data_IF_321314965957
#
_entry.id   IF_321314965957
#
_cell.length_a   1.000
_cell.length_b   1.000
_cell.length_c   1.000
_cell.angle_alpha   90.00
_cell.angle_beta   90.00
_cell.angle_gamma   90.00
#
_symmetry.space_group_name_H-M   'P 1'
#
loop_
_entity.id
_entity.type
_entity.pdbx_description
1 polymer ?
#
# COMPACT_ATOMS: atom_id res chain seq x y z
N UNK A 1 8.98 -25.58 -13.69
CA UNK A 1 9.06 -24.83 -14.83
C UNK A 1 9.21 -22.97 -14.63
N UNK A 2 7.86 -22.80 -14.92
CA UNK A 2 7.36 -21.46 -14.87
C UNK A 2 8.15 -20.39 -14.02
N UNK A 3 8.40 -20.84 -12.62
CA UNK A 3 8.68 -19.68 -11.40
C UNK A 3 10.33 -19.68 -12.09
N UNK A 4 11.00 -20.53 -12.64
CA UNK A 4 12.68 -20.58 -12.88
C UNK A 4 12.53 -19.52 -13.91
N UNK A 5 12.05 -20.19 -15.07
CA UNK A 5 12.31 -18.73 -15.89
C UNK A 5 11.69 -17.31 -15.51
N UNK A 6 10.89 -16.65 -14.90
CA UNK A 6 10.66 -15.78 -14.61
C UNK A 6 12.15 -15.09 -13.80
N UNK A 7 12.00 -15.78 -12.93
CA UNK A 7 13.07 -15.24 -11.85
C UNK A 7 14.64 -15.54 -12.24
N UNK A 8 14.56 -16.27 -13.48
CA UNK A 8 15.97 -15.84 -14.90
C UNK A 8 15.82 -14.59 -15.16
N UNK A 9 14.59 -14.51 -15.72
CA UNK A 9 14.67 -13.32 -16.75
C UNK A 9 15.14 -12.14 -15.55
N UNK A 10 14.30 -11.75 -14.39
CA UNK A 10 14.65 -11.15 -13.66
C UNK A 10 15.70 -10.91 -13.11
N UNK A 11 16.79 -12.04 -12.79
CA UNK A 11 18.10 -11.68 -12.08
C UNK A 11 19.35 -11.32 -13.70
N UNK A 12 18.75 -11.86 -14.43
CA UNK A 12 19.26 -11.28 -16.31
C UNK A 12 19.28 -9.95 -16.25
N UNK A 13 17.90 -9.25 -16.58
CA UNK A 13 17.60 -8.23 -16.09
C UNK A 13 18.14 -7.26 -14.97
N UNK A 14 18.21 -7.79 -13.92
CA UNK A 14 19.26 -6.86 -13.02
C UNK A 14 20.61 -6.89 -13.23
N UNK A 15 20.91 -7.89 -13.45
CA UNK A 15 22.31 -8.07 -13.91
C UNK A 15 22.86 -6.96 -15.10
N UNK A 16 21.89 -6.36 -16.01
CA UNK A 16 22.32 -5.86 -16.97
C UNK A 16 21.84 -4.38 -16.61
N UNK A 17 20.94 -4.50 -16.34
CA UNK A 17 20.58 -2.68 -15.33
C UNK A 17 21.53 -2.29 -14.46
N UNK A 18 22.35 -3.04 -13.79
CA UNK A 18 23.22 -2.83 -12.27
C UNK A 18 24.74 -2.73 -13.40
N UNK A 19 24.88 -3.08 -14.34
CA UNK A 19 26.14 -3.03 -15.73
C UNK A 19 26.12 -2.02 -16.06
N UNK A 20 24.77 -1.10 -17.09
CA UNK A 20 24.51 -0.53 -17.69
C UNK A 20 24.55 0.88 -16.56
N UNK A 21 23.69 0.85 -15.34
CA UNK A 21 24.17 2.50 -14.01
C UNK A 21 25.69 2.62 -14.34
N UNK A 22 26.31 1.32 -14.19
CA UNK A 22 27.50 1.29 -13.04
C UNK A 22 28.58 1.95 -14.47
N UNK A 23 28.04 1.94 -15.49
CA UNK A 23 28.74 2.12 -16.59
C UNK A 23 28.51 3.46 -16.69
N UNK A 24 27.07 4.28 -16.85
CA UNK A 24 27.26 5.51 -16.61
C UNK A 24 27.24 6.34 -15.66
N UNK A 25 27.50 5.89 -14.41
CA UNK A 25 27.80 6.70 -12.97
C UNK A 25 29.46 6.44 -12.72
N UNK A 26 30.36 5.52 -12.96
CA UNK A 26 31.54 4.81 -12.78
C UNK A 26 31.29 3.78 -11.36
N UNK A 27 32.11 3.63 -10.79
CA UNK A 27 32.29 2.16 -9.90
C UNK A 27 31.79 2.60 -8.77
N UNK A 28 32.66 4.13 -8.54
CA UNK A 28 32.18 4.76 -6.97
C UNK A 28 30.94 5.79 -6.72
N UNK A 29 30.91 6.20 -7.99
CA UNK A 29 29.69 6.79 -8.20
C UNK A 29 28.32 5.94 -7.97
N UNK A 30 28.87 4.45 -8.65
CA UNK A 30 27.79 3.34 -8.55
C UNK A 30 27.47 3.01 -7.09
N UNK A 31 28.72 2.87 -6.42
CA UNK A 31 28.55 2.42 -4.85
C UNK A 31 28.26 3.77 -3.92
N UNK A 32 28.34 4.44 -4.15
CA UNK A 32 27.78 5.49 -3.64
C UNK A 32 26.07 5.52 -3.46
N UNK A 33 25.70 5.77 -5.11
CA UNK A 33 24.28 5.82 -5.46
C UNK A 33 23.57 4.62 -4.64
N UNK A 34 24.11 3.36 -4.65
CA UNK A 34 23.94 1.96 -4.05
C UNK A 34 23.17 2.07 -2.66
N UNK A 35 24.66 2.84 -1.99
CA UNK A 35 24.22 2.92 -0.21
C UNK A 35 23.44 4.24 -0.14
N UNK A 36 23.48 5.31 -0.95
CA UNK A 36 22.61 6.03 -0.88
C UNK A 36 20.65 5.68 -1.03
N UNK A 37 20.96 5.08 -1.82
CA UNK A 37 18.88 4.53 -2.21
C UNK A 37 19.04 3.63 -1.99
N UNK A 38 19.66 2.77 -1.11
CA UNK A 38 18.99 1.69 -0.23
C UNK A 38 17.92 2.39 1.01
N UNK A 39 18.60 3.44 1.60
CA UNK A 39 17.90 3.92 3.05
C UNK A 39 16.83 3.89 2.74
N UNK A 40 15.93 4.86 1.88
CA UNK A 40 14.47 4.96 2.14
C UNK A 40 13.43 3.58 1.60
N UNK A 41 14.17 2.57 1.00
CA UNK A 41 13.48 1.31 0.77
C UNK A 41 12.79 0.80 1.83
N UNK A 42 13.24 0.18 3.13
CA UNK A 42 12.70 -0.47 4.28
C UNK A 42 11.42 0.75 4.50
N UNK A 43 11.42 1.87 4.51
CA UNK A 43 10.44 2.75 5.10
C UNK A 43 9.38 2.70 4.13
N UNK A 44 9.81 2.89 2.81
CA UNK A 44 8.25 2.59 1.60
C UNK A 44 7.88 1.23 2.36
N UNK A 45 8.49 0.39 1.95
CA UNK A 45 8.74 -1.13 2.31
C UNK A 45 7.34 -0.90 3.70
N UNK A 46 8.06 -0.49 4.55
CA UNK A 46 6.78 -0.57 6.03
C UNK A 46 5.82 0.22 5.46
N UNK A 47 5.96 1.20 4.74
CA UNK A 47 4.24 2.01 4.99
C UNK A 47 3.45 0.93 4.30
N UNK A 48 3.49 0.57 3.32
CA UNK A 48 2.92 -0.38 2.17
C UNK A 48 2.57 -1.23 2.93
N UNK A 49 3.22 -2.39 3.56
CA UNK A 49 3.11 -3.02 4.43
C UNK A 49 2.10 -2.81 5.50
N UNK A 50 1.91 -1.91 6.12
CA UNK A 50 1.34 -1.04 7.22
C UNK A 50 0.06 -0.65 6.69
N UNK A 51 -0.06 -0.17 5.26
CA UNK A 51 -1.81 0.24 4.72
C UNK A 51 -2.33 -1.29 4.71
N UNK A 52 -1.15 -2.07 4.14
CA UNK A 52 -2.00 -3.37 3.43
C UNK A 52 -2.77 -4.54 4.92
N UNK A 53 -2.46 -3.79 6.17
CA UNK A 53 -1.97 -4.88 7.58
C UNK A 53 -3.48 -5.38 7.62
N UNK A 54 -4.96 -4.91 7.23
CA UNK A 54 -6.30 -5.84 7.30
C UNK A 54 -6.12 -7.06 6.52
N UNK A 55 -6.16 -7.00 5.10
CA UNK A 55 -5.95 -8.38 4.49
C UNK A 55 -4.69 -8.52 3.99
N UNK A 56 -3.57 -8.69 4.43
CA UNK A 56 -2.11 -8.72 4.17
C UNK A 56 -1.80 -9.52 2.87
N UNK A 57 -1.44 -9.25 1.58
CA UNK A 57 -1.33 -9.76 0.72
C UNK A 57 0.14 -11.04 0.92
N UNK A 58 0.30 -11.77 -0.03
CA UNK A 58 0.92 -12.55 0.14
C UNK A 58 2.68 -11.95 -0.12
N UNK A 59 4.03 -12.25 0.93
CA UNK A 59 4.86 -11.67 0.08
C UNK A 59 5.48 -12.21 -0.59
N UNK A 60 5.55 -12.82 -1.01
CA UNK A 60 5.86 -13.02 -2.47
C UNK A 60 5.69 -12.44 -3.68
N UNK A 61 4.01 -11.65 -3.61
CA UNK A 61 3.69 -10.67 -4.23
C UNK A 61 4.51 -9.42 -4.05
N UNK A 62 4.93 -8.92 -2.90
CA UNK A 62 5.60 -7.92 -2.89
C UNK A 62 6.86 -8.00 -3.10
N UNK A 63 7.63 -9.29 -2.90
CA UNK A 63 9.19 -9.48 -3.32
C UNK A 63 9.38 -9.55 -5.45
N UNK A 64 8.05 -10.09 -5.84
CA UNK A 64 8.23 -10.07 -7.41
C UNK A 64 7.76 -8.75 -7.54
N UNK A 65 6.77 -7.72 -6.82
CA UNK A 65 6.53 -6.12 -7.10
C UNK A 65 7.50 -5.69 -7.22
N UNK A 66 8.87 -5.80 -6.27
CA UNK A 66 9.97 -4.54 -5.93
C UNK A 66 10.91 -5.30 -7.20
N UNK A 67 11.50 -6.47 -7.14
CA UNK A 67 12.38 -7.43 -8.06
C UNK A 67 11.66 -6.75 -9.41
N UNK A 68 10.24 -6.91 -10.21
CA UNK A 68 9.93 -6.22 -11.46
C UNK A 68 10.27 -4.80 -11.06
N UNK A 69 9.77 -3.94 -10.44
CA UNK A 69 10.22 -2.40 -10.43
C UNK A 69 11.76 -2.19 -10.67
N UNK A 70 12.64 -2.49 -9.96
CA UNK A 70 14.09 -2.71 -9.88
C UNK A 70 15.04 -3.05 -11.40
N UNK A 71 14.45 -4.34 -11.69
CA UNK A 71 15.11 -4.92 -12.64
C UNK A 71 14.07 -4.45 -14.11
N UNK A 72 13.18 -4.95 -14.08
CA UNK A 72 12.73 -5.49 -15.78
C UNK A 72 12.51 -3.72 -16.09
N UNK A 73 11.43 -3.26 -14.61
CA UNK A 73 10.70 -1.73 -15.51
C UNK A 73 11.52 -0.88 -15.42
N UNK A 74 12.65 -0.62 -14.81
CA UNK A 74 13.65 0.37 -15.16
C UNK A 74 15.17 -0.03 -15.85
N UNK A 75 14.93 -0.89 -16.35
CA UNK A 75 16.07 -1.84 -18.00
C UNK A 75 14.65 -0.95 -18.94
N UNK A 76 13.48 -1.43 -19.32
CA UNK A 76 12.67 -1.07 -19.94
C UNK A 76 12.86 0.48 -19.83
N UNK A 77 12.82 1.29 -18.65
CA UNK A 77 12.70 2.55 -18.93
C UNK A 77 14.06 2.90 -19.50
N UNK A 78 14.91 2.86 -18.82
CA UNK A 78 16.51 2.99 -19.49
C UNK A 78 16.66 2.79 -20.82
N UNK A 79 16.55 1.54 -21.42
CA UNK A 79 16.35 1.43 -23.15
C UNK A 79 15.85 1.95 -24.15
N UNK A 80 14.64 2.30 -23.32
CA UNK A 80 12.90 2.60 -24.15
C UNK A 80 13.48 4.54 -24.03
N UNK A 81 13.96 5.40 -22.72
CA UNK A 81 14.39 6.46 -22.86
C UNK A 81 15.29 6.81 -23.41
N UNK A 82 16.45 5.61 -23.84
CA UNK A 82 17.61 6.04 -24.67
C UNK A 82 17.41 6.00 -25.92
N UNK A 83 16.41 5.43 -26.39
CA UNK A 83 16.01 4.89 -27.91
C UNK A 83 15.11 6.22 -28.61
N UNK A 84 14.47 6.69 -27.45
CA UNK A 84 13.45 7.81 -27.77
C UNK A 84 14.24 9.04 -28.06
N UNK A 85 15.63 9.59 -27.15
CA UNK A 85 16.68 10.87 -26.89
C UNK A 85 17.61 10.43 -28.00
N UNK A 86 17.66 8.90 -29.01
CA UNK A 86 18.55 9.01 -30.34
C UNK A 86 17.62 9.17 -31.57
N UNK A 87 16.42 8.84 -31.21
CA UNK A 87 15.07 8.63 -32.52
C UNK A 87 14.97 10.53 -32.02
N UNK A 88 15.13 11.11 -30.97
CA UNK A 88 14.29 12.27 -31.37
C UNK A 88 16.05 12.80 -32.04
N UNK A 89 16.80 12.93 -31.78
CA UNK A 89 18.20 13.67 -31.87
C UNK A 89 18.40 13.04 -33.55
N UNK A 90 17.94 12.33 -34.33
CA UNK A 90 18.27 11.84 -35.56
C UNK A 90 16.68 11.85 -36.19
N UNK A 91 15.48 12.80 -36.03
CA UNK A 91 14.26 12.87 -36.59
C UNK A 91 14.15 14.18 -36.39
N UNK A 92 14.59 15.09 -35.93
CA UNK A 92 14.33 16.35 -35.21
C UNK A 92 15.07 17.73 -35.67
N UNK A 93 14.87 18.53 -36.14
CA UNK A 93 15.66 20.06 -36.58
C UNK A 93 16.13 20.47 -35.38
N UNK A 94 15.12 20.61 -34.38
CA UNK A 94 15.40 21.65 -32.71
C UNK A 94 15.23 20.48 -31.71
N UNK A 95 16.80 20.00 -31.04
CA UNK A 95 16.84 19.29 -30.17
C UNK A 95 16.49 19.33 -28.90
N UNK A 96 15.99 20.79 -28.39
CA UNK A 96 15.77 21.11 -27.63
C UNK A 96 14.46 21.53 -26.78
N UNK A 97 13.76 21.07 -28.02
CA UNK A 97 12.17 21.16 -27.51
C UNK A 97 11.87 19.79 -27.22
N UNK A 98 12.66 18.80 -27.85
CA UNK A 98 12.35 17.19 -28.09
C UNK A 98 13.19 16.85 -27.16
N UNK A 99 13.79 16.80 -26.27
CA UNK A 99 14.36 16.24 -25.13
C UNK A 99 13.23 16.87 -24.27
N UNK A 100 12.80 18.05 -24.05
CA UNK A 100 11.89 18.65 -23.22
C UNK A 100 10.10 17.51 -23.37
N UNK A 101 10.09 17.23 -24.50
CA UNK A 101 8.87 16.17 -25.03
C UNK A 101 9.16 14.62 -24.93
N UNK A 102 10.38 14.38 -24.59
CA UNK A 102 10.91 13.02 -23.95
C UNK A 102 10.78 12.81 -22.50
N UNK A 103 11.25 13.58 -21.72
CA UNK A 103 11.69 13.58 -20.65
C UNK A 103 10.05 13.87 -20.04
N UNK A 104 8.86 14.81 -20.49
CA UNK A 104 7.78 15.19 -19.91
C UNK A 104 6.55 13.84 -20.34
N UNK A 105 6.68 13.82 -21.26
CA UNK A 105 6.13 12.81 -21.80
C UNK A 105 5.98 11.39 -22.22
N UNK A 106 6.96 11.07 -22.80
CA UNK A 106 7.34 9.98 -23.08
C UNK A 106 8.16 8.44 -22.23
N UNK A 107 9.08 9.61 -21.50
CA UNK A 107 9.38 8.95 -20.07
C UNK A 107 8.03 8.41 -19.16
N UNK A 108 7.38 8.81 -18.93
CA UNK A 108 6.34 8.92 -17.93
C UNK A 108 5.53 7.93 -18.63
N UNK A 109 5.01 7.75 -19.63
CA UNK A 109 4.28 6.41 -20.53
C UNK A 109 4.89 5.49 -20.00
N UNK A 110 6.09 5.14 -20.71
CA UNK A 110 7.07 4.06 -20.63
C UNK A 110 7.22 3.44 -19.68
N UNK A 111 7.79 4.23 -18.96
CA UNK A 111 8.17 3.69 -16.73
C UNK A 111 6.68 3.44 -16.42
N UNK A 112 5.69 4.05 -16.26
CA UNK A 112 4.19 3.88 -15.59
C UNK A 112 3.67 2.52 -16.22
N UNK A 113 3.87 2.57 -17.82
CA UNK A 113 3.39 1.31 -18.30
C UNK A 113 4.47 -0.37 -17.85
N UNK A 114 5.72 0.38 -18.21
CA UNK A 114 6.21 -0.80 -17.28
C UNK A 114 6.49 -1.46 -16.24
N UNK A 115 6.00 -0.51 -15.05
CA UNK A 115 5.49 -0.44 -13.72
C UNK A 115 4.18 -1.08 -13.56
N UNK A 116 3.35 -0.77 -14.68
CA UNK A 116 1.49 -1.41 -14.44
C UNK A 116 1.73 -3.40 -14.94
N UNK A 117 2.85 -3.26 -15.61
CA UNK A 117 3.16 -4.59 -16.17
C UNK A 117 3.26 -5.46 -14.70
N UNK A 118 3.94 -4.83 -13.53
CA UNK A 118 3.86 -5.60 -12.42
C UNK A 118 2.49 -6.24 -12.04
N UNK A 119 1.89 -5.10 -11.83
CA UNK A 119 0.52 -4.88 -11.22
C UNK A 119 -0.45 -6.15 -12.24
N UNK A 120 -0.39 -5.97 -13.20
CA UNK A 120 -1.02 -6.41 -14.27
C UNK A 120 -0.46 -7.77 -14.14
N UNK A 121 0.28 -8.57 -14.09
CA UNK A 121 0.76 -9.58 -14.01
C UNK A 121 -0.01 -10.56 -12.59
N UNK A 122 0.75 -9.72 -11.70
CA UNK A 122 -0.19 -10.12 -9.96
C UNK A 122 -1.65 -10.30 -10.51
N UNK A 123 -1.88 -9.30 -11.09
CA UNK A 123 -3.86 -9.48 -11.28
C UNK A 123 -4.24 -10.61 -12.26
N UNK A 124 -3.67 -11.01 -13.09
CA UNK A 124 -3.95 -11.96 -14.11
C UNK A 124 -3.56 -13.50 -13.36
N UNK A 125 -2.50 -13.30 -12.62
CA UNK A 125 -1.86 -15.26 -12.67
C UNK A 125 -2.36 -14.97 -10.84
N UNK A 126 -2.35 -14.06 -10.15
CA UNK A 126 -2.78 -14.24 -8.89
C UNK A 126 -3.56 -13.43 -8.56
N UNK A 127 -5.04 -13.01 -9.12
CA UNK A 127 -5.94 -12.43 -8.97
C UNK A 127 -6.85 -12.52 -7.64
N UNK A 128 -6.70 -14.12 -7.11
CA UNK A 128 -7.48 -14.13 -5.60
C UNK A 128 -6.68 -13.23 -4.51
N UNK A 129 -5.36 -12.85 -4.61
CA UNK A 129 -4.66 -11.89 -3.71
C UNK A 129 -4.98 -10.71 -3.88
N UNK A 130 -5.60 -10.26 -4.70
CA UNK A 130 -6.02 -9.12 -5.30
C UNK A 130 -7.40 -8.46 -4.25
N UNK A 131 -7.32 -7.73 -3.06
CA UNK A 131 -8.65 -8.14 -1.94
C UNK A 131 -9.44 -6.75 -2.37
N UNK A 132 -8.29 -5.57 -2.74
CA UNK A 132 -9.26 -4.34 -3.20
C UNK A 132 -8.26 -3.64 -3.51
N UNK A 133 -8.94 -2.44 -3.82
CA UNK A 133 -7.76 -1.37 -4.07
C UNK A 133 -6.56 -0.90 -2.65
N UNK A 134 -6.68 -0.87 -1.32
CA UNK A 134 -5.94 -1.04 -0.79
C UNK A 134 -4.74 -2.22 -0.80
N UNK A 135 -4.80 -2.88 -1.13
CA UNK A 135 -3.60 -3.84 -1.83
C UNK A 135 -3.30 -3.88 -3.17
N UNK A 136 -4.09 -3.32 -3.95
CA UNK A 136 -3.77 -2.99 -5.18
C UNK A 136 -2.68 -1.70 -5.00
N UNK A 137 -3.09 -1.09 -4.20
CA UNK A 137 -2.12 0.43 -3.98
C UNK A 137 -0.63 0.28 -3.33
N UNK A 138 -0.96 -1.17 -2.31
CA UNK A 138 0.43 -1.50 -2.05
C UNK A 138 1.41 -2.80 -2.99
N UNK A 139 0.93 -3.80 -3.81
CA UNK A 139 1.43 -3.71 -4.74
C UNK A 139 2.03 -2.92 -5.85
N UNK A 140 1.47 -1.77 -6.21
CA UNK A 140 1.79 -1.18 -7.16
C UNK A 140 2.99 0.15 -7.20
N UNK A 141 2.58 0.14 -5.15
CA UNK A 141 3.66 1.32 -4.50
C UNK A 141 4.94 0.64 -4.81
N UNK A 142 4.85 -0.73 -4.28
CA UNK A 142 5.94 -1.14 -3.84
C UNK A 142 6.85 -1.41 -4.88
N UNK A 143 6.07 -1.76 -5.95
CA UNK A 143 6.66 -1.98 -7.76
C UNK A 143 7.58 -0.32 -8.38
N UNK A 144 6.85 0.27 -7.51
CA UNK A 144 7.12 2.05 -7.98
C UNK A 144 8.51 2.12 -6.98
N UNK A 145 8.58 1.63 -5.74
CA UNK A 145 9.50 1.39 -5.15
C UNK A 145 11.00 1.39 -5.37
N UNK A 146 10.69 -0.24 -6.42
CA UNK A 146 11.82 -0.82 -6.97
C UNK A 146 12.37 0.06 -7.76
N UNK A 147 11.39 0.22 -8.31
CA UNK A 147 12.14 1.37 -9.66
C UNK A 147 12.78 2.83 -9.34
N UNK A 148 11.91 3.24 -8.53
CA UNK A 148 12.79 4.12 -7.62
C UNK A 148 14.01 3.88 -7.10
N UNK A 149 14.24 2.75 -6.71
CA UNK A 149 15.71 2.45 -5.81
C UNK A 149 16.30 2.65 -6.75
N UNK A 150 16.14 2.03 -8.53
CA UNK A 150 17.25 1.59 -9.02
C UNK A 150 17.50 2.97 -9.78
N UNK A 151 16.47 4.33 -10.46
CA UNK A 151 16.40 5.16 -10.54
C UNK A 151 17.41 6.00 -9.55
N UNK A 152 17.45 5.81 -8.22
CA UNK A 152 17.78 6.60 -7.46
C UNK A 152 19.64 6.19 -7.56
N UNK A 153 20.03 5.21 -7.48
CA UNK A 153 21.31 4.93 -7.94
C UNK A 153 21.92 5.98 -8.95
N UNK A 154 20.97 5.91 -10.14
CA UNK A 154 21.66 6.33 -11.22
C UNK A 154 21.82 7.87 -10.82
N UNK A 155 21.24 8.38 -10.46
CA UNK A 155 20.81 10.30 -10.02
C UNK A 155 21.46 10.50 -9.23
N UNK A 156 21.84 9.54 -7.85
CA UNK A 156 23.07 9.82 -7.04
C UNK A 156 24.11 9.69 -7.39
N UNK A 157 24.99 8.60 -8.13
CA UNK A 157 26.18 8.24 -8.51
C UNK A 157 26.26 9.01 -9.79
N UNK A 158 25.45 9.32 -10.88
CA UNK A 158 25.82 10.96 -11.47
C UNK A 158 25.72 12.38 -10.79
N UNK A 159 25.30 12.66 -9.70
CA UNK A 159 25.53 13.77 -9.04
C UNK A 159 26.70 13.69 -7.79
N UNK A 160 27.20 12.12 -7.75
CA UNK A 160 28.24 12.32 -6.81
C UNK A 160 29.50 12.25 -8.18
N UNK A 161 29.62 11.54 -9.16
CA UNK A 161 30.70 12.10 -10.31
C UNK A 161 30.69 13.75 -10.84
N UNK A 162 29.64 13.99 -10.61
CA UNK A 162 29.35 15.69 -10.70
C UNK A 162 30.43 16.31 -9.48
N UNK A 163 29.89 16.17 -8.23
CA UNK A 163 30.80 16.49 -7.24
C UNK A 163 31.97 16.26 -7.43
N UNK A 164 33.00 15.01 -7.53
CA UNK A 164 34.28 15.08 -8.10
C UNK A 164 34.68 15.51 -9.14
N UNK A 165 33.95 16.13 -10.15
CA UNK A 165 34.40 16.83 -11.28
C UNK A 165 34.86 17.96 -11.09
N UNK A 166 34.07 18.82 -10.08
CA UNK A 166 33.82 20.27 -9.75
C UNK A 166 34.49 20.60 -8.53
N UNK A 167 34.94 19.73 -7.67
CA UNK A 167 35.81 19.47 -6.48
C UNK A 167 34.76 19.67 -5.14
N UNK A 168 33.65 19.33 -5.15
CA UNK A 168 32.51 20.00 -4.40
C UNK A 168 32.15 18.94 -3.31
N UNK A 169 32.45 18.90 -2.18
CA UNK A 169 31.96 17.80 -0.67
C UNK A 169 31.08 18.43 0.34
N UNK A 170 30.45 17.38 0.77
CA UNK A 170 29.78 17.75 2.05
C UNK A 170 28.42 18.26 1.78
N UNK A 171 27.22 18.88 2.46
CA UNK A 171 26.18 19.17 2.99
C UNK A 171 25.76 20.01 1.87
N UNK A 172 26.67 20.94 1.23
CA UNK A 172 26.46 21.68 0.14
C UNK A 172 26.80 20.88 -1.35
N UNK A 173 26.70 19.75 -1.55
CA UNK A 173 27.41 18.82 -2.72
C UNK A 173 25.84 18.45 -3.44
N UNK A 174 26.14 18.20 -4.48
CA UNK A 174 24.91 18.01 -5.83
C UNK A 174 24.94 16.24 -5.66
N UNK A 175 25.37 15.69 -4.97
CA UNK A 175 24.73 14.40 -4.55
C UNK A 175 23.87 14.83 -3.01
N UNK A 176 24.26 15.69 -2.05
CA UNK A 176 23.44 15.52 -0.87
C UNK A 176 22.12 16.50 -1.06
N UNK A 177 21.85 17.63 -2.02
CA UNK A 177 20.91 18.01 -2.78
C UNK A 177 19.87 16.91 -3.40
N UNK A 178 20.31 15.96 -4.18
CA UNK A 178 19.75 15.00 -4.95
C UNK A 178 19.22 13.94 -3.77
N UNK A 179 20.06 13.74 -3.04
CA UNK A 179 19.68 13.08 -2.11
C UNK A 179 18.91 13.50 -1.03
N UNK A 180 18.57 14.91 -1.19
CA UNK A 180 17.47 15.56 -0.25
C UNK A 180 16.39 15.35 -0.88
N UNK A 181 16.21 15.96 -1.85
CA UNK A 181 15.53 16.24 -2.67
C UNK A 181 14.12 14.87 -3.17
N UNK A 182 14.92 13.56 -3.66
CA UNK A 182 14.60 12.42 -4.24
C UNK A 182 14.49 11.20 -2.70
N UNK A 183 15.16 11.42 -1.77
CA UNK A 183 15.31 10.49 -0.60
C UNK A 183 14.28 11.17 0.45
N UNK A 184 14.43 12.07 1.23
CA UNK A 184 13.81 12.75 1.76
C UNK A 184 12.56 13.61 1.67
N UNK A 185 12.51 14.66 0.46
CA UNK A 185 11.07 15.44 0.33
C UNK A 185 10.59 14.55 -0.88
N UNK A 186 10.60 13.93 -1.43
CA UNK A 186 10.01 13.17 -2.43
C UNK A 186 10.18 11.76 -2.22
N UNK A 187 10.19 10.47 -1.68
CA UNK A 187 10.55 9.47 -1.34
C UNK A 187 9.26 8.66 -1.86
N UNK A 188 8.48 9.28 -1.82
CA UNK A 188 6.55 8.75 -2.42
C UNK A 188 6.46 9.09 -3.66
N UNK A 189 7.08 10.03 -5.00
CA UNK A 189 6.66 10.34 -6.22
C UNK A 189 6.50 9.49 -6.74
N UNK A 190 7.13 8.33 -7.47
CA UNK A 190 6.92 7.27 -7.88
C UNK A 190 5.74 6.68 -7.47
N UNK A 191 5.72 6.40 -6.18
CA UNK A 191 4.83 5.60 -6.10
C UNK A 191 2.87 6.34 -5.84
N UNK A 192 3.74 7.45 -5.46
CA UNK A 192 2.08 8.19 -5.66
C UNK A 192 1.51 8.38 -7.31
N UNK A 193 2.03 7.87 -8.16
CA UNK A 193 1.80 7.97 -9.29
C UNK A 193 1.20 7.06 -9.53
N UNK A 194 2.23 5.63 -9.29
CA UNK A 194 1.85 4.33 -9.62
C UNK A 194 0.55 3.76 -9.21
N UNK A 195 0.39 4.02 -7.63
CA UNK A 195 -0.17 3.65 -6.75
C UNK A 195 -2.18 3.36 -7.26
N UNK A 196 -2.24 4.99 -8.36
CA UNK A 196 -3.53 4.83 -9.19
C UNK A 196 -3.59 3.45 -9.81
N UNK A 197 -2.64 3.14 -10.68
CA UNK A 197 -2.53 2.06 -11.63
C UNK A 197 -3.54 1.02 -10.37
N UNK A 198 -2.51 0.47 -9.48
CA UNK A 198 -2.58 -0.26 -8.37
C UNK A 198 -4.29 -0.03 -8.08
N UNK A 199 -4.50 1.19 -7.51
CA UNK A 199 -5.93 1.36 -7.02
C UNK A 199 -7.00 0.92 -8.35
N UNK A 200 -6.64 1.15 -9.43
CA UNK A 200 -7.29 0.76 -10.60
C UNK A 200 -7.78 -0.66 -10.71
N UNK A 201 -6.61 -1.24 -11.05
CA UNK A 201 -6.66 -3.04 -11.05
C UNK A 201 -7.52 -3.51 -9.76
N UNK A 202 -6.91 -2.97 -8.19
CA UNK A 202 -7.79 -3.26 -7.29
C UNK A 202 -9.53 -2.91 -7.43
N UNK A 203 -9.52 -1.97 -7.76
CA UNK A 203 -11.28 -1.81 -7.93
C UNK A 203 -12.14 -2.70 -9.03
N UNK A 204 -10.81 -3.09 -10.60
CA UNK A 204 -11.49 -4.20 -11.28
C UNK A 204 -11.43 -5.48 -10.72
N UNK A 205 -10.97 -5.96 -9.56
CA UNK A 205 -11.26 -6.88 -9.25
C UNK A 205 -12.54 -7.49 -8.04
N UNK A 206 -12.89 -6.65 -7.78
CA UNK A 206 -14.37 -6.13 -7.12
C UNK A 206 -15.38 -6.55 -8.21
N UNK A 207 -16.57 -7.29 -7.68
CA UNK A 207 -17.86 -7.77 -8.57
C UNK A 207 -18.42 -6.56 -9.31
N UNK A 208 -18.20 -6.13 -10.57
CA UNK A 208 -18.66 -5.12 -11.21
C UNK A 208 -19.00 -5.45 -12.65
N UNK A 209 -19.37 -5.07 -13.37
CA UNK A 209 -19.76 -5.22 -14.90
C UNK A 209 -18.78 -5.20 -15.83
N UNK A 210 -18.52 -5.81 -16.79
CA UNK A 210 -17.48 -6.23 -17.55
C UNK A 210 -16.32 -4.77 -17.91
N UNK A 211 -17.57 -3.87 -18.66
CA UNK A 211 -16.57 -2.19 -18.81
C UNK A 211 -15.62 -1.81 -17.83
N UNK A 212 -16.57 -1.69 -16.48
CA UNK A 212 -15.70 -1.28 -15.31
C UNK A 212 -14.12 -2.06 -15.29
N UNK A 213 -14.14 -2.95 -15.11
CA UNK A 213 -13.15 -3.98 -15.27
C UNK A 213 -12.11 -3.90 -15.96
N UNK A 214 -11.99 -2.61 -16.92
CA UNK A 214 -11.63 -2.64 -18.11
C UNK A 214 -11.06 -1.13 -17.93
N UNK A 215 -11.86 -0.25 -17.59
CA UNK A 215 -11.72 1.10 -17.43
C UNK A 215 -10.86 1.84 -16.45
N UNK A 216 -11.31 0.80 -14.99
CA UNK A 216 -10.57 1.36 -13.78
C UNK A 216 -8.96 1.10 -14.12
N UNK A 217 -8.23 -0.09 -14.32
CA UNK A 217 -6.79 0.14 -14.37
C UNK A 217 -6.06 0.87 -15.97
N UNK A 218 -7.20 1.42 -16.94
CA UNK A 218 -6.70 1.90 -18.13
C UNK A 218 -6.95 3.40 -17.55
N UNK A 219 -7.68 3.63 -16.54
CA UNK A 219 -7.99 5.18 -16.23
C UNK A 219 -6.92 5.72 -14.99
N UNK A 220 -6.48 4.28 -13.82
CA UNK A 220 -5.77 4.99 -13.07
C UNK A 220 -4.14 5.03 -13.55
N UNK A 221 -4.06 4.08 -14.70
CA UNK A 221 -2.98 4.39 -15.61
C UNK A 221 -2.32 5.73 -16.10
N UNK A 222 -3.28 6.41 -16.78
CA UNK A 222 -3.84 6.94 -17.48
C UNK A 222 -3.22 8.37 -16.78
N UNK A 223 -4.25 8.24 -14.80
CA UNK A 223 -3.36 9.15 -13.60
C UNK A 223 -1.96 8.84 -13.42
N UNK A 224 -1.89 8.00 -13.49
CA UNK A 224 -0.25 7.74 -13.01
C UNK A 224 0.47 8.28 -14.15
N UNK A 225 0.44 8.20 -15.11
CA UNK A 225 1.40 8.92 -16.13
C UNK A 225 1.14 10.24 -16.31
N UNK A 226 -0.19 11.05 -16.37
CA UNK A 226 -0.34 12.43 -15.86
C UNK A 226 -0.18 12.89 -14.67
N UNK A 227 0.12 12.47 -13.72
CA UNK A 227 1.14 13.32 -12.86
C UNK A 227 2.42 12.78 -12.81
N UNK A 228 3.00 11.61 -13.64
CA UNK A 228 3.78 11.93 -13.55
C UNK A 228 4.52 12.85 -14.59
N UNK A 229 4.15 13.12 -15.69
CA UNK A 229 4.44 13.99 -16.83
C UNK A 229 4.33 15.49 -15.99
N UNK A 230 3.19 15.50 -15.35
CA UNK A 230 2.97 16.95 -14.36
C UNK A 230 4.34 16.99 -13.31
N UNK A 231 4.97 15.88 -13.07
CA UNK A 231 5.59 16.01 -12.10
C UNK A 231 7.45 16.31 -13.00
N UNK A 232 7.52 15.56 -14.02
CA UNK A 232 8.69 15.75 -14.75
C UNK A 232 8.57 17.04 -15.54
N UNK A 233 7.43 17.93 -15.77
CA UNK A 233 7.21 18.87 -16.62
C UNK A 233 7.74 20.23 -15.55
N UNK A 234 7.97 20.27 -14.51
CA UNK A 234 7.88 21.05 -13.14
C UNK A 234 9.28 21.82 -13.01
N UNK A 235 10.11 21.18 -13.43
CA UNK A 235 11.66 21.44 -14.27
C UNK A 235 11.84 22.25 -15.64
N UNK A 236 10.28 22.66 -16.04
CA UNK A 236 9.95 23.50 -17.13
C UNK A 236 9.81 24.70 -16.90
N UNK A 237 9.38 24.64 -15.64
CA UNK A 237 8.21 25.65 -14.78
C UNK A 237 8.59 27.42 -14.68
N UNK A 238 10.27 27.39 -14.77
CA UNK A 238 11.45 27.99 -13.87
C UNK A 238 11.81 27.57 -12.55
N UNK A 239 12.31 28.36 -12.27
CA UNK A 239 13.25 28.34 -10.87
C UNK A 239 12.53 28.03 -9.62
N UNK A 240 11.24 28.32 -9.74
CA UNK A 240 10.67 27.96 -8.90
C UNK A 240 9.61 27.08 -9.11
N UNK A 241 9.33 26.11 -10.33
CA UNK A 241 8.38 25.51 -10.70
C UNK A 241 8.02 24.12 -10.31
N UNK A 242 9.57 23.04 -9.22
CA UNK A 242 9.50 22.50 -9.06
C UNK A 242 9.11 22.60 -7.31
N UNK A 243 9.13 23.29 -6.52
CA UNK A 243 8.48 23.94 -5.43
C UNK A 243 6.73 23.96 -5.64
N UNK A 244 6.33 24.97 -7.14
CA UNK A 244 5.40 24.85 -6.37
C UNK A 244 4.45 23.84 -7.49
N UNK A 245 4.54 23.17 -8.31
CA UNK A 245 4.29 21.46 -8.25
C UNK A 245 4.60 20.59 -6.72
N UNK A 246 5.46 20.59 -6.32
CA UNK A 246 5.27 20.25 -5.13
C UNK A 246 4.39 20.30 -3.86
N UNK A 247 4.68 21.45 -3.57
CA UNK A 247 4.07 22.20 -2.72
C UNK A 247 2.34 22.06 -2.99
N UNK A 248 1.67 22.47 -3.67
CA UNK A 248 0.82 23.35 -4.85
C UNK A 248 -0.24 21.62 -4.90
N UNK A 249 0.64 20.75 -5.63
CA UNK A 249 0.21 19.58 -6.05
C UNK A 249 0.13 18.49 -5.88
N UNK A 250 1.37 18.20 -5.80
CA UNK A 250 1.24 16.60 -5.19
C UNK A 250 1.70 16.22 -3.66
N UNK A 251 1.90 16.93 -3.07
CA UNK A 251 2.17 17.00 -1.46
C UNK A 251 0.25 16.86 -1.09
N UNK A 252 -0.91 17.63 -1.66
CA UNK A 252 -2.03 17.87 -1.53
C UNK A 252 -2.57 16.64 -1.90
N UNK A 253 -1.85 15.84 -2.85
CA UNK A 253 -2.46 14.95 -3.86
C UNK A 253 -2.37 13.36 -3.02
N UNK A 254 -0.57 13.85 -2.22
CA UNK A 254 -0.27 12.81 -1.69
C UNK A 254 -1.40 12.85 -0.31
N UNK A 255 -1.21 13.57 0.72
CA UNK A 255 -1.85 13.70 1.88
C UNK A 255 -3.35 13.02 1.36
N UNK A 256 -4.51 13.78 0.34
CA UNK A 256 -6.02 13.08 0.00
C UNK A 256 -5.99 11.82 -0.21
N UNK A 257 -4.74 11.19 -0.85
CA UNK A 257 -4.62 9.44 -1.20
C UNK A 257 -4.43 9.01 0.05
N UNK A 258 -3.31 9.46 1.16
CA UNK A 258 -3.12 8.80 2.20
C UNK A 258 -4.25 8.69 2.94
N UNK A 259 -4.94 9.57 3.25
CA UNK A 259 -6.20 9.53 4.00
C UNK A 259 -7.54 8.58 3.08
N UNK A 260 -7.28 8.94 1.98
CA UNK A 260 -8.66 8.10 1.02
C UNK A 260 -8.30 6.36 1.75
N UNK A 261 -7.15 6.28 1.30
CA UNK A 261 -6.11 4.49 1.45
C UNK A 261 -6.73 4.33 3.14
N UNK A 262 -6.15 5.01 3.94
CA UNK A 262 -6.26 5.12 5.50
C UNK A 262 -7.89 4.97 5.81
N UNK A 263 -8.93 5.75 5.46
CA UNK A 263 -10.31 5.76 5.63
C UNK A 263 -11.11 4.56 4.74
N UNK A 264 -10.44 4.14 4.07
CA UNK A 264 -10.52 2.83 3.29
C UNK A 264 -10.37 1.42 3.93
N UNK A 265 -9.16 1.49 4.94
CA UNK A 265 -8.53 0.66 5.73
C UNK A 265 -9.55 0.55 6.72
N UNK A 266 -9.57 1.46 7.95
CA UNK A 266 -10.38 1.61 9.08
C UNK A 266 -12.00 1.07 8.34
N UNK A 267 -12.25 1.26 7.54
CA UNK A 267 -13.65 1.11 7.03
C UNK A 267 -14.00 -0.36 6.93
N UNK A 268 -12.92 -1.50 6.48
CA UNK A 268 -13.32 -2.82 6.51
C UNK A 268 -13.07 -2.83 8.01
N UNK A 269 -12.18 -2.61 8.59
CA UNK A 269 -12.38 -2.65 10.05
C UNK A 269 -13.66 -2.85 10.59
N UNK A 270 -13.68 -2.11 10.30
CA UNK A 270 -15.81 -1.61 11.30
C UNK A 270 -16.80 -2.42 10.68
N UNK A 271 -16.87 -2.84 9.20
CA UNK A 271 -17.39 -3.65 8.52
C UNK A 271 -17.46 -5.07 9.52
N UNK A 272 -16.42 -5.22 9.82
CA UNK A 272 -15.66 -6.36 10.33
C UNK A 272 -16.76 -6.25 11.92
N UNK A 273 -16.34 -5.44 13.03
CA UNK A 273 -17.00 -4.81 13.94
C UNK A 273 -18.50 -5.23 13.76
N UNK A 274 -19.49 -3.84 12.72
CA UNK A 274 -20.73 -4.52 12.55
C UNK A 274 -21.33 -5.68 11.97
N UNK A 275 -20.60 -6.34 10.75
CA UNK A 275 -21.06 -7.29 10.22
C UNK A 275 -21.36 -9.01 10.73
N UNK A 276 -19.96 -9.09 11.96
CA UNK A 276 -19.70 -10.18 12.20
C UNK A 276 -20.67 -10.80 13.72
N UNK A 277 -21.44 -9.58 14.17
CA UNK A 277 -22.28 -10.09 15.64
C UNK A 277 -23.12 -11.04 15.05
N UNK A 278 -23.90 -11.13 13.86
CA UNK A 278 -24.79 -12.05 13.44
C UNK A 278 -24.59 -13.86 13.35
N UNK A 279 -23.01 -13.69 13.25
CA UNK A 279 -22.12 -14.89 13.21
C UNK A 279 -21.83 -15.45 14.95
N UNK A 280 -22.27 -14.60 15.56
CA UNK A 280 -21.71 -15.13 17.22
C UNK A 280 -22.91 -15.08 17.72
N UNK A 281 -24.64 -14.87 17.55
CA UNK A 281 -25.37 -15.16 17.78
C UNK A 281 -25.94 -16.26 16.83
N UNK A 282 -25.13 -16.79 15.59
CA UNK A 282 -25.46 -18.26 15.12
C UNK A 282 -24.57 -19.16 15.24
N UNK A 283 -23.18 -18.85 16.46
CA UNK A 283 -22.87 -20.23 17.09
C UNK A 283 -21.48 -19.93 16.27
N UNK A 284 -21.18 -19.65 15.30
CA UNK A 284 -19.99 -19.44 14.38
C UNK A 284 -18.45 -19.04 15.16
N UNK A 285 -19.13 -18.04 15.70
CA UNK A 285 -17.64 -16.58 16.52
C UNK A 285 -18.20 -16.96 17.59
N UNK A 286 -16.81 -16.48 18.70
CA UNK A 286 -16.76 -16.00 20.00
C UNK A 286 -17.21 -14.61 20.05
N UNK A 287 -18.12 -14.24 21.77
CA UNK A 287 -18.18 -12.86 21.47
C UNK A 287 -17.83 -12.01 21.56
N UNK A 288 -16.02 -12.09 22.14
CA UNK A 288 -15.10 -11.43 22.09
C UNK A 288 -14.58 -10.81 20.57
N UNK A 289 -14.48 -12.02 19.93
CA UNK A 289 -14.43 -12.04 18.40
C UNK A 289 -14.47 -10.89 17.32
N UNK A 290 -16.14 -10.09 17.72
CA UNK A 290 -16.00 -9.31 16.28
C UNK A 290 -15.07 -7.81 17.31
N UNK A 291 -14.71 -7.78 18.11
CA UNK A 291 -14.07 -6.51 18.86
C UNK A 291 -12.78 -6.17 17.91
N UNK A 292 -12.19 -7.51 18.55
CA UNK A 292 -10.98 -7.87 18.16
C UNK A 292 -10.52 -7.99 16.93
N UNK A 293 -11.08 -8.51 16.08
CA UNK A 293 -11.45 -8.93 14.45
C UNK A 293 -11.59 -7.02 14.38
N UNK A 294 -11.82 -6.44 14.77
CA UNK A 294 -12.50 -5.05 14.23
C UNK A 294 -10.98 -3.79 14.33
N UNK A 295 -9.85 -4.49 15.30
CA UNK A 295 -9.14 -3.47 15.88
C UNK A 295 -7.64 -4.06 15.57
N UNK A 296 -6.71 -3.46 14.61
CA UNK A 296 -5.57 -3.66 14.34
C UNK A 296 -4.37 -3.98 15.66
N UNK A 297 -4.87 -3.05 16.74
CA UNK A 297 -4.03 -3.49 18.17
C UNK A 297 -4.16 -4.61 18.57
N UNK A 298 -5.81 -5.31 18.55
CA UNK A 298 -6.28 -6.04 18.63
C UNK A 298 -5.32 -7.48 18.30
N UNK A 299 -5.67 -7.61 16.91
CA UNK A 299 -5.27 -8.29 15.48
C UNK A 299 -3.39 -8.37 15.99
N UNK A 300 -2.73 -7.63 16.33
CA UNK A 300 -0.95 -7.24 16.86
C UNK A 300 -0.95 -8.47 17.52
N UNK A 301 -1.51 -7.92 18.82
CA UNK A 301 -1.93 -8.48 20.45
C UNK A 301 -2.23 -10.08 19.95
N UNK A 302 -3.13 -10.14 19.43
CA UNK A 302 -3.44 -11.72 19.32
C UNK A 302 -2.27 -12.55 18.28
N UNK A 303 -1.62 -11.89 17.47
CA UNK A 303 -0.66 -12.52 16.55
C UNK A 303 0.74 -12.59 17.63
N UNK A 304 1.20 -11.32 18.43
CA UNK A 304 1.93 -11.73 19.34
C UNK A 304 2.03 -12.54 20.26
N UNK A 305 0.81 -12.84 21.30
CA UNK A 305 0.30 -13.65 22.17
C UNK A 305 0.68 -15.40 21.32
N UNK A 306 -0.12 -15.46 20.12
CA UNK A 306 -0.24 -16.97 19.54
C UNK A 306 1.39 -17.29 18.78
N UNK A 307 2.14 -16.14 18.45
CA UNK A 307 3.45 -16.26 18.77
C UNK A 307 4.29 -16.70 19.50
N UNK A 308 4.04 -16.09 20.42
CA UNK A 308 5.51 -16.22 21.93
C UNK A 308 4.78 -17.35 23.17
N UNK A 309 3.70 -17.67 23.30
CA UNK A 309 2.69 -18.95 24.06
C UNK A 309 1.78 -19.89 23.48
N UNK A 310 1.34 -19.93 22.33
CA UNK A 310 0.69 -20.84 21.69
C UNK A 310 1.61 -21.96 21.00
N UNK A 311 2.32 -21.28 19.52
CA UNK A 311 3.00 -22.04 18.89
C UNK A 311 3.86 -21.61 17.24
N UNK A 312 4.19 -20.04 18.16
CA UNK A 312 5.06 -19.59 17.36
C UNK A 312 4.87 -19.21 16.14
N UNK A 313 5.51 -19.35 14.94
CA UNK A 313 5.48 -18.94 13.66
C UNK A 313 3.89 -19.34 13.03
N UNK A 314 4.02 -20.87 13.29
CA UNK A 314 2.58 -20.98 12.62
C UNK A 314 1.52 -20.56 13.50
N UNK A 315 1.54 -20.58 14.52
CA UNK A 315 0.24 -20.16 15.24
C UNK A 315 -0.09 -18.31 14.35
N UNK A 316 0.70 -17.89 14.79
CA UNK A 316 0.79 -16.08 14.62
C UNK A 316 0.39 -16.66 12.84
N UNK A 317 0.76 -17.37 11.93
CA UNK A 317 0.01 -17.27 10.63
C UNK A 317 -1.15 -18.04 10.33
N UNK A 318 -1.81 -18.90 11.46
CA UNK A 318 -2.95 -19.36 11.57
C UNK A 318 -3.96 -18.14 11.86
N UNK A 319 -3.55 -17.59 12.82
CA UNK A 319 -4.55 -16.20 13.60
C UNK A 319 -4.32 -14.86 11.75
N UNK A 320 -3.06 -14.91 11.37
CA UNK A 320 -3.43 -14.16 10.21
C UNK A 320 -3.93 -14.53 9.24
N UNK A 321 -4.54 -15.83 8.82
CA UNK A 321 -5.36 -16.43 7.93
C UNK A 321 -6.87 -16.49 8.61
N UNK A 322 -7.30 -16.48 9.87
CA UNK A 322 -8.31 -16.29 10.52
C UNK A 322 -8.67 -15.44 10.33
N UNK A 323 -7.91 -13.86 10.50
CA UNK A 323 -8.51 -12.26 10.79
C UNK A 323 -9.05 -12.02 9.10
N UNK A 324 -8.32 -12.38 8.45
CA UNK A 324 -8.21 -12.19 6.97
C UNK A 324 -9.04 -12.85 5.84
N UNK A 325 -9.89 -14.39 6.59
CA UNK A 325 -11.04 -14.94 6.68
C UNK A 325 -12.68 -14.09 7.13
N UNK A 326 -12.07 -14.14 8.39
CA UNK A 326 -13.33 -13.04 9.02
C UNK A 326 -13.53 -11.85 8.58
N UNK A 327 -12.20 -10.78 7.65
CA UNK A 327 -12.73 -9.93 7.18
C UNK A 327 -13.33 -10.12 5.62
N UNK A 328 -12.90 -11.33 5.41
CA UNK A 328 -13.86 -11.57 4.17
C UNK A 328 -15.17 -11.63 4.17
N UNK A 329 -15.45 -12.73 5.11
CA UNK A 329 -17.06 -12.53 5.57
C UNK A 329 -17.74 -11.57 5.47
N UNK A 330 -17.24 -10.70 6.71
CA UNK A 330 -18.02 -9.45 6.65
C UNK A 330 -18.15 -8.37 5.60
N UNK A 331 -17.06 -8.41 4.89
CA UNK A 331 -17.32 -7.39 3.80
C UNK A 331 -18.29 -7.93 2.58
N UNK A 332 -18.37 -9.46 2.69
CA UNK A 332 -19.12 -9.81 1.96
C UNK A 332 -20.57 -9.97 2.22
N UNK A 333 -20.92 -10.46 3.52
CA UNK A 333 -22.15 -10.08 4.14
C UNK A 333 -22.30 -8.36 3.76
N UNK A 334 -21.81 -7.55 4.43
CA UNK A 334 -21.89 -6.06 3.43
C UNK A 334 -22.52 -5.66 2.78
N UNK A 335 -21.87 -6.27 1.52
CA UNK A 335 -22.46 -6.44 0.38
C UNK A 335 -24.17 -6.72 0.13
N UNK A 336 -23.83 -7.68 0.51
CA UNK A 336 -25.36 -8.92 0.48
C UNK A 336 -26.22 -7.73 0.90
N UNK A 337 -25.90 -7.14 2.20
CA UNK A 337 -26.93 -6.35 3.18
C UNK A 337 -27.50 -5.19 2.23
N UNK A 338 -26.24 -4.51 1.70
CA UNK A 338 -26.38 -3.31 0.65
C UNK A 338 -27.06 -3.87 -0.82
N UNK A 339 -27.50 -4.99 -0.93
CA UNK A 339 -28.12 -5.32 -1.98
C UNK A 339 -27.23 -5.58 -3.44
N UNK A 340 -26.27 -6.01 -2.92
CA UNK A 340 -25.38 -6.46 -4.00
C UNK A 340 -24.64 -8.16 -3.78
N UNK A 341 -25.19 -8.82 -3.43
CA UNK A 341 -25.07 -10.02 -3.07
C UNK A 341 -24.41 -10.85 -4.37
N UNK A 342 -23.60 -11.30 -4.85
CA UNK A 342 -24.05 -11.96 -6.21
C UNK A 342 -24.26 -13.50 -6.42
N UNK A 343 -24.22 -13.88 -7.20
CA UNK A 343 -25.32 -15.31 -7.39
C UNK A 343 -24.28 -16.73 -6.62
N UNK A 344 -23.27 -16.27 -6.09
CA UNK A 344 -22.68 -17.00 -5.42
C UNK A 344 -22.03 -16.73 -4.14
N UNK A 345 -23.12 -16.25 -3.28
CA UNK A 345 -22.88 -15.36 -2.03
C UNK A 345 -23.37 -16.26 -1.06
N UNK A 346 -23.78 -17.37 -1.12
CA UNK A 346 -24.04 -18.71 -0.02
C UNK A 346 -23.10 -19.73 -0.03
N UNK A 347 -22.77 -20.21 -1.39
CA UNK A 347 -21.74 -20.96 -0.96
C UNK A 347 -20.72 -19.96 -1.04
N UNK A 348 -19.90 -18.67 -1.28
CA UNK A 348 -18.76 -18.09 -0.14
C UNK A 348 -19.01 -17.67 0.96
N UNK A 349 -20.05 -17.47 1.57
CA UNK A 349 -20.64 -17.06 3.09
C UNK A 349 -20.39 -18.73 3.44
N UNK A 350 -21.10 -19.60 3.26
CA UNK A 350 -20.61 -21.10 3.73
C UNK A 350 -19.08 -21.54 3.68
N UNK A 351 -18.45 -21.57 2.37
CA UNK A 351 -16.65 -21.64 2.38
C UNK A 351 -15.94 -21.13 3.48
N UNK A 352 -16.63 -19.66 3.92
CA UNK A 352 -15.43 -18.90 4.57
C UNK A 352 -15.78 -19.34 6.34
N UNK A 353 -17.27 -19.41 6.42
CA UNK A 353 -17.54 -20.39 7.53
C UNK A 353 -16.90 -21.20 8.38
N UNK A 354 -16.74 -22.09 7.30
CA UNK A 354 -16.02 -23.66 7.24
C UNK A 354 -14.31 -23.23 7.50
N UNK A 355 -13.92 -22.41 6.38
CA UNK A 355 -12.37 -21.98 6.69
C UNK A 355 -12.02 -21.34 8.33
N UNK A 356 -13.17 -20.78 8.77
CA UNK A 356 -13.17 -19.90 9.91
C UNK A 356 -13.26 -21.13 10.76
N UNK A 357 -13.97 -22.02 11.02
CA UNK A 357 -14.20 -23.56 11.94
C UNK A 357 -12.96 -23.97 12.01
N UNK A 358 -12.66 -24.31 10.90
CA UNK A 358 -11.32 -25.11 11.03
C UNK A 358 -10.47 -24.87 12.02
N UNK A 359 -9.43 -22.95 11.57
CA UNK A 359 -9.00 -22.80 12.23
C UNK A 359 -9.25 -21.98 13.46
N UNK A 360 -10.24 -21.92 14.10
CA UNK A 360 -10.69 -21.76 15.16
C UNK A 360 -10.10 -21.59 16.75
N UNK A 361 -9.41 -22.84 16.61
CA UNK A 361 -8.99 -23.84 17.78
C UNK A 361 -7.76 -23.25 18.14
N UNK A 362 -6.69 -22.63 16.84
CA UNK A 362 -5.55 -22.04 17.35
C UNK A 362 -5.62 -20.56 17.21
N UNK A 363 -6.55 -19.88 16.85
CA UNK A 363 -6.77 -18.67 16.38
C UNK A 363 -7.85 -17.62 17.65
N UNK A 364 -8.87 -18.27 17.85
CA UNK A 364 -9.89 -17.82 19.07
C UNK A 364 -8.93 -16.91 20.79
N UNK A 365 -8.22 -18.46 21.02
CA UNK A 365 -7.50 -17.91 22.17
C UNK A 365 -6.56 -17.04 22.58
N UNK A 366 -5.85 -16.51 21.31
CA UNK A 366 -4.95 -15.28 20.83
C UNK A 366 -6.08 -14.01 20.58
N UNK A 367 -7.08 -14.38 19.97
CA UNK A 367 -8.13 -13.49 19.46
C UNK A 367 -8.61 -12.84 21.28
N UNK A 368 -9.31 -13.65 22.02
CA UNK A 368 -9.70 -13.83 23.31
C UNK A 368 -9.20 -12.87 24.00
N UNK A 369 -8.11 -13.12 24.65
CA UNK A 369 -6.61 -12.51 25.29
C UNK A 369 -6.60 -10.94 24.84
N UNK A 370 -6.40 -11.00 23.22
CA UNK A 370 -6.59 -9.77 22.56
C UNK A 370 -7.35 -8.94 22.62
N UNK A 371 -8.82 -9.31 23.01
CA UNK A 371 -10.24 -8.78 23.56
C UNK A 371 -10.10 -8.14 24.52
N UNK A 372 -9.77 -9.14 25.74
CA UNK A 372 -9.51 -8.65 27.11
C UNK A 372 -8.65 -7.86 26.95
N UNK A 373 -7.57 -7.99 26.25
CA UNK A 373 -6.29 -6.70 27.23
C UNK A 373 -6.57 -5.39 26.37
N UNK A 374 -7.44 -5.16 25.43
CA UNK A 374 -7.65 -4.09 24.64
C UNK A 374 -9.06 -3.45 25.08
N UNK A 375 -9.91 -4.16 25.10
CA UNK A 375 -11.41 -3.50 25.86
C UNK A 375 -11.26 -2.26 26.41
N UNK A 376 -11.63 -1.61 25.94
CA UNK A 376 -12.13 -0.11 27.33
C UNK A 376 -12.91 -1.11 28.29
N UNK A 377 -12.38 -0.55 29.42
CA UNK A 377 -12.90 -0.90 31.11
C UNK A 377 -14.54 -0.53 30.74
N UNK A 378 -15.39 -1.65 31.26
CA UNK A 378 -16.90 -1.84 31.40
C UNK A 378 -17.08 0.15 32.26
N UNK A 379 -17.93 0.70 31.07
CA UNK A 379 -18.16 1.95 31.40
C UNK A 379 -19.11 1.45 32.94
N UNK A 380 -18.89 2.68 34.16
CA UNK A 380 -19.98 1.69 35.42
C UNK A 380 -21.08 2.25 34.67
N UNK A 381 -21.78 1.20 34.80
CA UNK A 381 -22.98 1.14 34.64
C UNK A 381 -23.91 1.74 36.05
N UNK A 382 -23.65 2.91 35.60
CA UNK A 382 -24.53 3.77 37.25
C UNK A 382 -25.56 3.42 37.38
N UNK A 383 -26.19 2.51 38.12
CA UNK A 383 -27.62 1.82 38.84
C UNK A 383 -28.21 2.65 39.81
N UNK A 384 -28.36 3.60 39.37
CA UNK A 384 -28.97 4.83 40.41
C UNK A 384 -29.82 5.63 39.79
N UNK A 385 -30.42 5.77 38.76
CA UNK A 385 -31.83 6.22 38.49
C UNK A 385 -32.50 5.29 37.84
N UNK A 386 -33.78 4.55 38.20
CA UNK A 386 -34.85 4.46 38.18
C UNK A 386 -35.89 3.74 39.14
N UNK A 387 -35.43 3.98 40.23
CA UNK A 387 -36.91 3.23 41.79
C UNK A 387 -36.16 4.40 42.49
N UNK A 388 -37.16 5.67 42.38
CA UNK A 388 -37.78 6.34 43.29
C UNK A 388 -38.88 6.78 42.81
N UNK A 389 -39.88 5.78 44.22
CA UNK A 389 -41.31 5.89 44.32
C UNK A 389 -41.22 7.45 45.10
N UNK A 390 -41.95 8.12 44.94
CA UNK A 390 -41.94 9.40 45.91
C UNK A 390 -42.64 9.02 47.42
N UNK A 391 -42.01 8.65 48.48
CA UNK A 391 -42.78 8.56 49.60
C UNK A 391 -43.78 9.51 50.03
N UNK A 392 -44.97 9.74 50.40
CA UNK A 392 -45.75 10.47 50.97
C UNK A 392 -45.02 11.28 52.13
N UNK A 393 -45.31 12.82 52.46
CA UNK A 393 -44.83 13.03 53.35
C UNK A 393 -45.13 13.34 54.85
N UNK A 394 -44.39 12.19 55.44
CA UNK A 394 -44.72 11.80 56.85
C UNK A 394 -44.75 13.76 57.59
N UNK A 395 -46.12 14.04 58.39
CA UNK A 395 -46.32 14.99 59.05
C UNK A 395 -45.26 14.35 60.22
N UNK A 396 -44.49 15.18 60.36
CA UNK A 396 -43.36 14.88 61.82
C UNK A 396 -44.27 16.10 62.73
N UNK A 397 -45.20 15.60 63.89
CA UNK A 397 -45.68 16.30 65.15
C UNK A 397 -44.50 17.28 65.56
N UNK A 398 -44.21 18.27 66.19
CA UNK A 398 -43.01 19.05 66.64
C UNK A 398 -43.83 19.86 68.20
N UNK A 399 -43.26 18.81 68.95
CA UNK A 399 -43.99 19.25 70.20
C UNK A 399 -43.07 20.06 71.15
N UNK A 400 -42.26 21.21 71.12
CA UNK A 400 -41.08 22.43 71.50
C UNK A 400 -41.34 23.22 70.56
N UNK A 401 -42.87 23.69 70.65
CA UNK A 401 -43.07 25.25 70.19
C UNK A 401 -43.93 25.83 71.21
N UNK A 402 -43.10 26.57 72.51
CA UNK A 402 -43.60 27.92 73.25
C UNK A 402 -42.73 28.99 72.60
#
# INVERSE_FOLDING_TARGET
MRHGALAGLLALSGVVILALVRRQTGTEGFLVGLGLAVVPVPWLIAAFRWLDRVRPGPWRNMLFAFAWGACAAALIAIVANSFATHWIATATADPSGADTLGATVIAPVVEESAKAAAVLLVFVFRRRDFTGPVGGAAIAGVTATGFAFTENILYLGNAFGTDQSIGTSGIVSVTAATFFVRGVMSPFAHPLFTVFTGIGFGLAALPRSRRLRWLFPVGGLLVAMSMHALWNGSAAFGQYGFLVVYGGFMAPAFGLLAWLLIRSRQRELRVAREELPVYVYAGWLAPAEPFALGSLRARRLARDHARRFLGGRPAARAVVHYETTATELALLRHRARAGRAGPDFSTREHELLVTLWQHRASSRPALEYAAHVTAPPPSPVTYWQRYGHPAPPYAGYNPYRT
#
